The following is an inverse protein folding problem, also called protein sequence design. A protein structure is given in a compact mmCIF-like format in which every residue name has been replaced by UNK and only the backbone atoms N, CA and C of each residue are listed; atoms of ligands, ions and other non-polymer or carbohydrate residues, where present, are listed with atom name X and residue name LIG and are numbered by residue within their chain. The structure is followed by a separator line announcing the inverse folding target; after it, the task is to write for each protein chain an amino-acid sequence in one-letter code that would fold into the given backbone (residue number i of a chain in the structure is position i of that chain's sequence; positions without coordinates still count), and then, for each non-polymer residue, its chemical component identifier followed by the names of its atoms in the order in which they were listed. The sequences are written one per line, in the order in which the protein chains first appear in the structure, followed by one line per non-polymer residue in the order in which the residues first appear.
data_IF_076674387719
#
_entry.id   IF_076674387719
#
_cell.length_a   1.000
_cell.length_b   1.000
_cell.length_c   1.000
_cell.angle_alpha   90.00
_cell.angle_beta   90.00
_cell.angle_gamma   90.00
#
_symmetry.space_group_name_H-M   'P 1'
#
loop_
_entity.id
_entity.type
_entity.pdbx_description
1 polymer ?
#
# COMPACT_ATOMS: atom_id res chain seq x y z
N UNK A 1 -33.55 -8.92 -29.55
CA UNK A 1 -34.17 -8.27 -28.38
C UNK A 1 -32.92 -7.44 -27.58
N UNK A 2 -32.06 -6.33 -27.67
CA UNK A 2 -30.66 -6.27 -27.12
C UNK A 2 -31.09 -5.77 -25.73
N UNK A 3 -31.17 -6.36 -24.50
CA UNK A 3 -30.91 -6.34 -23.04
C UNK A 3 -29.77 -4.85 -23.18
N UNK A 4 -30.26 -4.07 -23.33
CA UNK A 4 -29.64 -2.70 -22.24
C UNK A 4 -29.72 -3.08 -20.98
N UNK A 5 -28.23 -3.41 -20.13
CA UNK A 5 -27.93 -3.37 -19.09
C UNK A 5 -28.02 -1.53 -18.63
N UNK A 6 -29.19 -1.39 -18.25
CA UNK A 6 -28.87 0.27 -17.63
C UNK A 6 -28.12 -0.55 -16.13
N UNK A 7 -27.35 -0.36 -16.04
CA UNK A 7 -26.50 -0.27 -14.58
C UNK A 7 -27.06 1.39 -13.88
N UNK A 8 -28.10 1.00 -13.57
CA UNK A 8 -28.49 2.21 -12.67
C UNK A 8 -27.90 2.48 -11.64
N UNK A 9 -27.14 4.25 -11.95
CA UNK A 9 -26.49 4.72 -10.45
C UNK A 9 -27.53 4.79 -9.77
N UNK A 10 -27.24 3.75 -8.33
CA UNK A 10 -27.82 3.72 -7.14
C UNK A 10 -27.06 5.03 -6.58
N UNK A 11 -27.91 6.06 -6.50
CA UNK A 11 -27.24 7.42 -5.34
C UNK A 11 -27.58 6.74 -4.67
N UNK A 12 -26.48 6.37 -3.89
CA UNK A 12 -26.55 5.82 -2.07
C UNK A 12 -26.50 7.09 -1.88
N UNK A 13 -27.20 7.51 -1.13
CA UNK A 13 -27.33 8.80 0.04
C UNK A 13 -26.25 8.74 0.69
N UNK A 14 -25.59 9.97 1.06
CA UNK A 14 -24.38 10.62 1.36
C UNK A 14 -24.18 10.29 2.82
N UNK A 15 -23.65 9.25 2.88
CA UNK A 15 -22.91 8.77 3.83
C UNK A 15 -21.70 9.36 3.72
N UNK A 16 -21.36 10.45 4.58
CA UNK A 16 -20.48 11.04 4.89
C UNK A 16 -19.21 10.42 5.63
N UNK A 17 -18.15 10.36 4.75
CA UNK A 17 -17.16 9.68 4.53
C UNK A 17 -16.35 10.00 6.08
N UNK A 18 -15.93 8.81 6.96
CA UNK A 18 -15.47 8.85 8.14
C UNK A 18 -14.13 9.91 8.02
N UNK A 19 -14.26 11.01 9.31
CA UNK A 19 -13.18 11.80 9.54
C UNK A 19 -12.35 11.96 10.28
N UNK A 20 -12.36 10.65 11.47
CA UNK A 20 -12.29 10.40 12.32
C UNK A 20 -11.50 9.01 12.54
N UNK A 21 -10.24 8.94 13.64
CA UNK A 21 -9.91 7.19 13.79
C UNK A 21 -11.22 6.54 14.48
N UNK A 22 -11.61 7.81 15.75
CA UNK A 22 -12.95 6.83 16.17
C UNK A 22 -14.05 6.54 15.56
N UNK A 23 -14.26 7.51 14.83
CA UNK A 23 -15.19 6.63 13.75
C UNK A 23 -15.28 6.12 12.56
N UNK A 24 -14.03 5.35 13.01
CA UNK A 24 -13.73 4.21 12.15
C UNK A 24 -14.15 3.03 12.35
N UNK A 25 -14.77 1.89 11.67
CA UNK A 25 -14.78 0.94 12.12
C UNK A 25 -14.05 -0.12 11.77
N UNK A 26 -13.08 -0.69 12.63
CA UNK A 26 -11.69 -1.58 12.18
C UNK A 26 -11.98 -2.83 12.55
N UNK A 27 -12.24 -4.10 11.02
CA UNK A 27 -12.12 -5.09 11.23
C UNK A 27 -11.30 -5.86 12.16
N UNK A 28 -10.20 -5.36 11.70
CA UNK A 28 -8.86 -6.39 12.97
C UNK A 28 -8.25 -5.34 14.25
N UNK A 29 -8.76 -5.78 15.24
CA UNK A 29 -8.35 -4.91 16.67
C UNK A 29 -6.90 -4.60 16.17
N UNK A 30 -5.61 -5.43 15.86
CA UNK A 30 -4.59 -5.16 15.59
C UNK A 30 -4.04 -4.42 15.06
N UNK A 31 -5.28 -3.99 13.65
CA UNK A 31 -5.05 -2.81 12.90
C UNK A 31 -5.35 -1.61 13.61
N UNK A 32 -6.37 -1.53 14.20
CA UNK A 32 -7.01 -0.52 14.96
C UNK A 32 -5.89 0.03 16.14
N UNK A 33 -5.47 -0.98 16.73
CA UNK A 33 -4.25 -0.62 17.62
C UNK A 33 -3.14 0.51 17.12
N UNK A 34 -3.09 -0.19 15.55
CA UNK A 34 -1.38 0.58 15.27
C UNK A 34 -1.89 1.86 14.67
N UNK A 35 -3.16 1.53 14.15
CA UNK A 35 -3.77 3.51 13.57
C UNK A 35 -3.88 4.47 14.78
N UNK A 36 -4.42 3.71 15.81
CA UNK A 36 -5.19 4.50 16.91
C UNK A 36 -3.08 5.38 17.83
N UNK A 37 -2.36 4.16 17.79
CA UNK A 37 -0.82 4.52 18.49
C UNK A 37 -0.01 5.31 17.89
N UNK A 38 -0.60 5.91 16.24
CA UNK A 38 0.30 6.93 16.09
C UNK A 38 -0.41 8.38 16.45
N UNK A 39 -1.55 8.29 16.96
CA UNK A 39 -1.43 9.75 18.38
C UNK A 39 -2.38 10.87 17.07
N UNK A 40 -3.12 10.64 15.69
CA UNK A 40 -3.50 10.84 15.22
C UNK A 40 -4.98 10.91 14.68
N UNK A 41 -6.09 11.70 15.87
CA UNK A 41 -7.16 11.56 15.34
C UNK A 41 -8.07 12.13 13.83
N UNK A 42 -7.76 13.57 13.17
CA UNK A 42 -8.20 13.20 11.83
C UNK A 42 -7.49 12.36 10.77
N UNK A 43 -8.35 11.64 9.79
CA UNK A 43 -7.42 10.38 9.71
C UNK A 43 -6.88 10.88 7.83
N UNK A 44 -6.96 12.22 7.65
CA UNK A 44 -6.86 12.75 6.49
C UNK A 44 -5.38 13.44 6.85
N UNK A 45 -4.52 13.62 7.95
CA UNK A 45 -3.35 14.06 8.22
C UNK A 45 -2.39 12.87 8.72
N UNK A 46 -2.97 11.60 9.17
CA UNK A 46 -2.35 10.56 8.59
C UNK A 46 -1.44 10.32 7.61
N UNK A 47 -0.42 10.45 7.41
CA UNK A 47 0.57 10.50 6.30
C UNK A 47 1.27 9.14 6.24
N UNK A 48 1.60 9.09 7.18
CA UNK A 48 2.40 7.72 7.76
C UNK A 48 2.20 7.03 8.48
N UNK A 49 2.46 5.66 7.96
CA UNK A 49 1.35 4.65 8.74
C UNK A 49 2.84 3.22 9.34
N UNK A 50 3.17 3.49 10.28
CA UNK A 50 4.23 2.25 10.84
C UNK A 50 3.28 1.22 11.82
N UNK A 51 2.91 0.32 10.79
CA UNK A 51 2.14 -0.88 12.06
C UNK A 51 3.03 -2.38 11.74
N UNK A 52 4.81 -2.52 11.77
CA UNK A 52 5.06 -3.79 11.81
C UNK A 52 5.34 -4.40 12.97
N UNK A 53 5.20 -5.69 12.63
CA UNK A 53 4.87 -6.79 13.80
C UNK A 53 3.48 -6.66 14.63
N UNK A 54 2.56 -5.94 14.02
CA UNK A 54 1.55 -5.60 14.97
C UNK A 54 0.51 -7.49 14.87
N UNK A 55 0.49 -8.13 14.39
CA UNK A 55 -0.48 -9.45 13.72
C UNK A 55 -1.20 -9.12 13.35
N UNK A 56 -0.98 -7.88 12.29
CA UNK A 56 -2.14 -7.50 11.54
C UNK A 56 -2.87 -8.71 10.27
N UNK A 57 -4.31 -9.06 10.14
CA UNK A 57 -4.95 -10.05 9.25
C UNK A 57 -5.72 -9.20 8.52
N UNK A 58 -6.04 -8.69 8.81
CA UNK A 58 -6.86 -7.64 7.64
C UNK A 58 -6.62 -5.93 7.76
N UNK A 59 -6.32 -4.93 6.97
CA UNK A 59 -5.61 -3.89 6.64
C UNK A 59 -7.12 -2.83 5.87
N UNK A 60 -7.75 -3.45 5.31
CA UNK A 60 -9.23 -2.84 4.47
C UNK A 60 -9.36 -1.73 4.88
N UNK A 61 -9.72 -1.29 5.98
CA UNK A 61 -9.61 0.33 6.53
C UNK A 61 -8.72 0.97 6.21
N UNK A 62 -7.57 1.18 5.29
CA UNK A 62 -6.54 1.43 4.96
C UNK A 62 -6.90 2.70 3.53
N UNK A 63 -8.69 2.49 3.08
CA UNK A 63 -9.00 2.53 1.70
C UNK A 63 -9.49 4.37 2.12
N UNK A 64 -9.53 4.38 4.08
CA UNK A 64 -9.94 5.48 4.31
C UNK A 64 -8.87 6.84 4.65
N UNK A 65 -7.78 6.35 4.52
CA UNK A 65 -6.42 6.71 5.11
C UNK A 65 -5.91 7.36 3.81
N UNK A 66 -6.57 7.98 3.12
CA UNK A 66 -6.04 8.99 1.65
C UNK A 66 -5.27 9.78 1.74
N UNK A 67 -4.77 10.45 2.76
CA UNK A 67 -3.48 11.17 2.88
C UNK A 67 -1.67 10.39 3.17
N UNK A 68 -2.24 9.11 3.01
CA UNK A 68 -0.82 8.36 3.05
C UNK A 68 0.21 8.50 2.21
N UNK A 69 1.17 8.88 2.68
CA UNK A 69 2.74 9.11 1.41
C UNK A 69 3.61 7.66 1.82
N UNK A 70 3.44 6.99 3.25
CA UNK A 70 4.96 6.06 3.64
C UNK A 70 3.63 4.86 4.11
N UNK A 71 3.38 4.02 4.27
CA UNK A 71 2.68 2.52 4.54
C UNK A 71 4.00 1.47 4.64
N UNK A 72 3.92 1.17 6.25
CA UNK A 72 4.59 -0.19 6.20
C UNK A 72 3.97 -1.04 7.08
N UNK A 73 3.35 -2.00 6.99
CA UNK A 73 2.69 -3.24 6.92
C UNK A 73 3.14 -4.52 7.45
N UNK A 74 5.14 -4.47 7.10
CA UNK A 74 5.66 -5.58 7.33
C UNK A 74 5.46 -6.31 8.05
N UNK A 75 6.35 -7.72 8.56
CA UNK A 75 5.93 -9.03 9.16
C UNK A 75 4.53 -9.30 10.01
N UNK A 76 3.44 -8.81 9.41
CA UNK A 76 2.20 -8.90 9.66
C UNK A 76 1.65 -10.57 9.16
N UNK A 77 0.63 -11.32 9.36
CA UNK A 77 0.03 -11.80 8.53
C UNK A 77 -0.99 -11.75 7.20
N UNK A 78 -0.83 -10.68 6.70
CA UNK A 78 -1.93 -10.51 5.35
C UNK A 78 -1.81 -11.30 4.19
N UNK A 79 -3.32 -11.68 4.04
CA UNK A 79 -3.02 -12.60 2.86
C UNK A 79 -3.75 -11.52 1.44
N UNK A 80 -4.31 -10.24 1.96
CA UNK A 80 -4.85 -9.23 1.14
C UNK A 80 -4.76 -7.66 1.17
N UNK A 81 -4.30 -6.90 0.73
CA UNK A 81 -4.51 -5.62 0.72
C UNK A 81 -5.04 -4.96 -0.40
N UNK A 82 -5.39 -3.75 -0.05
CA UNK A 82 -6.05 -2.92 -1.07
C UNK A 82 -5.74 -1.33 -0.84
N UNK A 83 -4.57 -0.90 -1.92
CA UNK A 83 -3.89 0.67 -1.63
C UNK A 83 -4.59 1.30 -2.74
N UNK A 84 -6.00 0.85 -3.75
CA UNK A 84 -6.37 1.57 -4.61
C UNK A 84 -7.01 3.19 -4.44
N UNK A 85 -7.09 3.41 -3.33
CA UNK A 85 -7.55 4.65 -2.56
C UNK A 85 -6.39 5.33 -1.92
N UNK A 86 -4.85 4.81 -2.27
CA UNK A 86 -3.98 5.36 -1.28
C UNK A 86 -3.06 6.29 -2.45
N UNK A 87 -3.48 7.00 -3.72
CA UNK A 87 -2.77 7.52 -4.50
C UNK A 87 -1.29 8.25 -4.45
N UNK A 88 -1.32 8.87 -3.15
CA UNK A 88 -0.21 9.78 -2.74
C UNK A 88 1.16 8.58 -2.00
N UNK A 89 0.87 7.43 -1.85
CA UNK A 89 1.87 6.51 -1.64
C UNK A 89 3.26 6.90 -2.57
N UNK A 90 4.10 7.02 -1.52
CA UNK A 90 5.62 6.79 -2.26
C UNK A 90 6.32 5.82 -1.92
N UNK A 91 5.77 5.38 -0.62
CA UNK A 91 6.70 3.91 -0.49
C UNK A 91 5.31 2.97 0.58
N UNK A 92 5.64 1.91 -0.06
CA UNK A 92 4.68 0.56 0.66
C UNK A 92 5.86 -0.81 0.97
N UNK A 93 5.63 -0.82 1.84
CA UNK A 93 6.27 -2.21 2.58
C UNK A 93 5.72 -2.83 3.28
N UNK A 94 5.03 -4.31 2.71
CA UNK A 94 4.32 -5.16 3.11
C UNK A 94 5.43 -6.68 3.22
N UNK A 95 6.71 -6.37 3.43
CA UNK A 95 7.59 -7.47 3.56
C UNK A 95 7.12 -8.49 4.77
N UNK A 96 7.69 -9.78 4.87
CA UNK A 96 7.19 -11.01 5.84
C UNK A 96 5.79 -10.71 6.12
N UNK A 97 4.60 -11.06 5.01
CA UNK A 97 2.95 -11.17 4.89
C UNK A 97 2.93 -12.77 3.74
N UNK A 98 2.13 -12.86 4.20
CA UNK A 98 1.11 -14.60 3.08
C UNK A 98 0.54 -13.85 1.62
N UNK A 99 0.59 -12.25 1.00
CA UNK A 99 0.02 -12.05 -0.53
C UNK A 99 0.55 -12.65 -1.16
N UNK A 100 -0.47 -13.49 -1.92
CA UNK A 100 -0.57 -13.95 -2.95
C UNK A 100 -0.55 -12.83 -4.23
N UNK A 101 -1.00 -11.70 -4.34
CA UNK A 101 -1.32 -10.76 -5.21
C UNK A 101 -1.01 -9.51 -4.45
N UNK A 102 -1.07 -8.33 -5.53
CA UNK A 102 -1.20 -6.81 -4.54
C UNK A 102 -0.87 -5.86 -6.07
N UNK A 103 -2.39 -5.94 -6.38
CA UNK A 103 -2.58 -4.25 -7.39
C UNK A 103 -1.78 -3.27 -7.38
N UNK A 104 -0.78 -2.57 -7.73
CA UNK A 104 -0.02 -1.19 -7.84
C UNK A 104 -0.42 0.17 -8.96
N UNK A 105 -1.22 -0.50 -9.28
CA UNK A 105 -1.69 0.75 -10.75
C UNK A 105 -2.56 1.66 -10.67
N UNK A 106 -2.84 1.95 -9.49
CA UNK A 106 -3.59 3.39 -8.61
C UNK A 106 -2.56 3.64 -7.73
N UNK A 107 -1.44 3.45 -7.90
CA UNK A 107 -0.29 4.20 -7.21
C UNK A 107 1.12 4.84 -7.64
N UNK A 108 0.54 5.94 -9.02
CA UNK A 108 1.31 6.21 -9.90
C UNK A 108 2.65 7.08 -9.21
N UNK A 109 2.82 7.59 -8.03
CA UNK A 109 3.75 7.86 -7.21
C UNK A 109 4.47 6.99 -6.10
N UNK A 110 4.49 5.87 -6.38
CA UNK A 110 5.34 4.73 -5.58
C UNK A 110 7.16 4.78 -6.76
N UNK A 111 7.59 4.99 -5.43
CA UNK A 111 9.15 5.13 -5.67
C UNK A 111 9.61 4.25 -4.50
N UNK A 112 9.11 3.51 -3.72
CA UNK A 112 9.81 2.32 -3.13
C UNK A 112 8.75 1.18 -2.59
N UNK A 113 8.99 -0.03 -3.26
CA UNK A 113 8.08 -0.81 -3.10
C UNK A 113 8.93 -2.49 -2.38
N UNK A 114 8.59 -2.74 -1.45
CA UNK A 114 8.95 -3.47 -0.82
C UNK A 114 8.04 -5.39 -0.43
N UNK A 115 8.06 -6.06 -1.32
CA UNK A 115 7.18 -6.79 -1.22
C UNK A 115 7.72 -8.59 -0.94
N UNK A 116 9.21 -8.47 -0.42
CA UNK A 116 10.18 -9.94 -0.13
C UNK A 116 9.03 -10.59 1.00
N UNK A 117 9.56 -11.85 1.01
CA UNK A 117 9.00 -13.08 1.64
C UNK A 117 7.38 -12.57 1.67
N UNK A 118 6.81 -12.78 0.48
CA UNK A 118 5.35 -13.18 0.22
C UNK A 118 5.32 -14.40 -0.68
N UNK A 119 3.99 -14.47 -1.20
CA UNK A 119 3.58 -15.56 -2.04
C UNK A 119 3.14 -15.20 -3.61
N UNK A 120 3.49 -14.13 -3.74
CA UNK A 120 3.46 -13.07 -5.12
C UNK A 120 4.11 -14.53 -5.95
N UNK A 121 3.65 -14.44 -7.15
CA UNK A 121 3.89 -15.35 -8.48
C UNK A 121 4.34 -13.98 -9.78
N UNK A 122 3.54 -12.81 -10.05
CA UNK A 122 3.98 -11.93 -10.59
C UNK A 122 3.59 -10.55 -10.17
N UNK A 123 4.36 -9.44 -10.27
CA UNK A 123 3.93 -8.24 -9.82
C UNK A 123 4.30 -7.41 -11.14
N UNK A 124 3.27 -6.51 -11.42
CA UNK A 124 3.32 -5.54 -12.76
C UNK A 124 3.52 -4.06 -12.13
N UNK A 125 4.49 -3.61 -12.84
CA UNK A 125 4.63 -2.28 -12.13
C UNK A 125 4.77 -1.02 -13.36
N UNK A 126 4.05 -1.43 -13.98
CA UNK A 126 3.80 -0.52 -15.80
C UNK A 126 3.39 0.82 -15.46
N UNK A 127 2.63 0.73 -14.29
CA UNK A 127 1.79 2.15 -13.85
C UNK A 127 2.90 3.02 -13.05
N UNK A 128 4.13 2.54 -12.07
CA UNK A 128 4.84 3.07 -11.07
C UNK A 128 6.32 3.88 -12.06
N UNK A 129 6.23 4.76 -12.56
CA UNK A 129 7.48 5.34 -13.55
C UNK A 129 7.93 6.14 -12.43
N UNK A 130 7.75 6.31 -11.42
CA UNK A 130 8.70 7.06 -10.72
C UNK A 130 9.63 5.80 -9.28
N UNK A 131 9.76 4.16 -9.97
CA UNK A 131 10.19 3.18 -9.13
C UNK A 131 11.11 3.61 -8.83
N UNK A 132 12.18 3.50 -8.04
CA UNK A 132 13.47 3.64 -7.19
C UNK A 132 13.81 2.64 -6.76
N UNK A 133 13.13 1.97 -6.29
CA UNK A 133 13.53 0.66 -5.13
C UNK A 133 12.54 -0.26 -5.42
N UNK A 134 13.16 -1.50 -5.79
CA UNK A 134 11.57 -2.85 -5.89
C UNK A 134 12.91 -4.13 -5.18
N UNK A 135 11.99 -4.56 -4.52
CA UNK A 135 12.61 -5.63 -3.66
C UNK A 135 11.40 -6.53 -3.69
N UNK A 136 11.75 -7.77 -4.58
CA UNK A 136 10.58 -9.17 -4.68
C UNK A 136 11.35 -10.29 -4.06
N UNK A 137 12.47 -10.27 -3.78
CA UNK A 137 13.51 -11.58 -3.09
C UNK A 137 12.58 -12.63 -2.38
N UNK A 138 12.69 -14.01 -2.03
CA UNK A 138 12.19 -14.67 -1.50
C UNK A 138 10.22 -14.47 -1.78
N UNK A 139 9.91 -14.12 -2.93
CA UNK A 139 8.97 -14.40 -3.65
C UNK A 139 9.03 -15.71 -4.39
N UNK A 140 7.65 -15.96 -4.97
CA UNK A 140 7.76 -16.59 -6.35
C UNK A 140 7.87 -16.15 -7.66
N UNK A 141 8.47 -14.90 -7.74
CA UNK A 141 8.35 -14.31 -9.24
C UNK A 141 9.61 -14.11 -10.11
N UNK A 142 9.31 -14.79 -10.99
CA UNK A 142 10.19 -15.21 -11.80
C UNK A 142 10.74 -14.25 -12.16
N UNK A 143 10.24 -13.46 -13.12
CA UNK A 143 10.65 -11.77 -13.57
C UNK A 143 9.59 -10.76 -13.17
N UNK A 144 10.05 -9.44 -13.35
CA UNK A 144 9.53 -8.79 -13.85
C UNK A 144 9.76 -7.38 -14.37
N UNK A 145 8.65 -7.21 -15.48
CA UNK A 145 8.87 -6.02 -16.79
C UNK A 145 9.26 -4.39 -15.90
N UNK A 146 10.28 -4.30 -16.12
CA UNK A 146 11.21 -3.11 -16.00
C UNK A 146 10.83 -1.91 -16.71
N UNK A 147 10.51 -2.31 -18.35
CA UNK A 147 10.40 -1.14 -19.17
C UNK A 147 10.08 0.03 -18.87
N UNK A 148 9.12 0.16 -17.89
CA UNK A 148 8.46 1.44 -17.94
C UNK A 148 8.90 2.38 -16.68
N UNK A 149 9.95 1.43 -15.64
CA UNK A 149 10.47 2.33 -14.72
C UNK A 149 11.98 2.51 -14.51
N UNK A 150 12.41 3.10 -15.52
CA UNK A 150 13.64 3.79 -15.90
C UNK A 150 14.25 4.32 -14.59
N UNK A 151 13.54 5.37 -14.05
CA UNK A 151 14.27 5.23 -12.28
C UNK A 151 15.09 4.03 -11.71
N UNK A 152 14.60 2.66 -11.96
CA UNK A 152 15.28 1.63 -11.18
C UNK A 152 16.94 1.43 -11.89
N UNK A 153 17.15 1.84 -12.59
CA UNK A 153 18.35 1.54 -13.68
C UNK A 153 19.58 2.98 -13.62
N UNK A 154 18.63 3.69 -12.67
CA UNK A 154 19.73 5.19 -12.42
C UNK A 154 21.01 4.76 -11.61
N UNK A 155 22.10 4.72 -11.61
CA UNK A 155 22.86 4.35 -10.85
C UNK A 155 23.12 5.79 -9.37
N UNK A 156 23.04 4.35 -8.02
CA UNK A 156 22.39 4.61 -7.25
C UNK A 156 23.27 6.25 -6.53
N UNK A 157 22.51 7.38 -6.68
CA UNK A 157 22.78 7.90 -5.95
C UNK A 157 21.85 8.02 -4.43
N UNK A 158 22.71 7.28 -3.89
CA UNK A 158 21.76 7.49 -2.03
C UNK A 158 20.13 7.76 -2.35
N UNK A 159 19.42 6.98 -1.86
CA UNK A 159 17.59 7.37 -2.25
C UNK A 159 17.53 7.97 -1.22
N UNK A 160 17.83 9.38 -0.61
CA UNK A 160 17.46 9.86 0.96
C UNK A 160 15.91 9.99 1.02
N UNK A 161 15.40 8.64 1.74
CA UNK A 161 13.88 8.70 1.90
C UNK A 161 13.43 9.78 3.34
N UNK A 162 12.71 10.50 2.97
CA UNK A 162 12.32 11.38 4.38
C UNK A 162 11.57 10.72 5.36
N UNK A 163 12.67 10.03 6.19
CA UNK A 163 11.41 9.58 7.18
C UNK A 163 11.00 7.71 6.63
N UNK A 164 12.12 7.39 5.63
CA UNK A 164 12.07 5.99 5.99
C UNK A 164 13.03 5.17 6.39
N UNK A 165 13.20 3.65 6.18
CA UNK A 165 14.30 3.05 7.05
C UNK A 165 15.17 3.51 6.23
N UNK A 166 16.38 4.24 6.77
CA UNK A 166 18.01 4.38 5.76
C UNK A 166 18.11 2.68 4.95
N UNK A 167 17.85 2.42 3.92
CA UNK A 167 18.60 1.48 2.94
C UNK A 167 19.88 1.37 3.25
N UNK A 168 21.07 1.31 4.34
CA UNK A 168 22.38 1.56 4.18
C UNK A 168 22.71 0.42 2.87
N UNK A 169 23.31 0.55 2.04
CA UNK A 169 24.44 -0.17 0.81
C UNK A 169 25.04 -0.85 1.95
N UNK A 170 24.82 -2.56 1.67
CA UNK A 170 26.08 -3.56 2.45
C UNK A 170 27.32 -3.40 1.01
#
# INVERSE_FOLDING_TARGET
MVVIAVITSAILTGCAQPKTVSALTFRDPNFKRCVVAQGEENIQQITVLTCSHFNIRDAREIRYLTGLNSLDLSSNQLTYLDISYNHQLQLVSVEHNKLADLDLSDNPQLQIVNVSFNHLKTLDVSDNPQLMYLNYNETLINKVDIKHNPRLLAPFYTIDVPNGPTIMDE
#
